data_IF_853374326411
#
_entry.id   IF_853374326411
#
_cell.length_a   1.000
_cell.length_b   1.000
_cell.length_c   1.000
_cell.angle_alpha   90.00
_cell.angle_beta   90.00
_cell.angle_gamma   90.00
#
_symmetry.space_group_name_H-M   'P 1'
#
loop_
_entity.id
_entity.type
_entity.pdbx_description
1 polymer ?
#
# COMPACT_ATOMS: atom_id res chain seq x y z
N UNK A 1 -50.29 -20.15 -44.98
CA UNK A 1 -49.15 -21.63 -45.15
C UNK A 1 -47.89 -21.30 -45.23
N UNK A 2 -47.35 -21.94 -43.93
CA UNK A 2 -45.38 -21.99 -43.50
C UNK A 2 -44.55 -20.88 -44.64
N UNK A 3 -43.73 -20.42 -43.78
CA UNK A 3 -42.55 -20.82 -42.91
C UNK A 3 -41.73 -19.95 -41.97
N UNK A 4 -41.39 -20.39 -41.28
CA UNK A 4 -40.49 -19.63 -40.24
C UNK A 4 -39.24 -20.00 -40.42
N UNK A 5 -38.07 -19.40 -40.32
CA UNK A 5 -36.58 -19.60 -40.06
C UNK A 5 -35.99 -19.50 -38.82
N UNK A 6 -36.14 -20.23 -37.79
CA UNK A 6 -34.84 -19.93 -37.00
C UNK A 6 -33.98 -19.94 -37.48
N UNK A 7 -33.05 -19.26 -36.59
CA UNK A 7 -31.50 -19.26 -36.06
C UNK A 7 -31.25 -18.77 -34.72
N UNK A 8 -30.95 -20.12 -34.07
CA UNK A 8 -30.82 -19.51 -32.61
C UNK A 8 -29.30 -19.05 -32.47
N UNK A 9 -28.85 -18.24 -31.69
CA UNK A 9 -28.26 -17.97 -30.66
C UNK A 9 -28.07 -18.15 -29.29
N UNK A 10 -27.59 -19.12 -28.62
CA UNK A 10 -27.21 -19.23 -27.21
C UNK A 10 -26.80 -18.21 -26.83
N UNK A 11 -27.40 -18.00 -25.42
CA UNK A 11 -27.00 -17.64 -24.19
C UNK A 11 -25.62 -18.21 -23.87
N UNK A 12 -24.49 -17.08 -23.96
CA UNK A 12 -23.41 -17.28 -22.74
C UNK A 12 -23.45 -15.66 -22.11
N UNK A 13 -24.07 -16.45 -21.02
CA UNK A 13 -23.48 -15.56 -19.78
C UNK A 13 -21.70 -15.65 -18.85
N UNK A 14 -20.82 -14.68 -19.89
CA UNK A 14 -19.81 -14.64 -19.04
C UNK A 14 -20.30 -13.41 -18.07
N UNK A 15 -20.21 -13.71 -16.46
CA UNK A 15 -20.01 -13.37 -15.32
C UNK A 15 -18.64 -12.84 -15.03
N UNK A 16 -18.71 -11.67 -15.13
CA UNK A 16 -16.98 -11.05 -14.67
C UNK A 16 -16.66 -9.96 -13.90
N UNK A 17 -16.82 -9.90 -12.79
CA UNK A 17 -17.09 -8.57 -11.93
C UNK A 17 -15.31 -8.02 -12.26
N UNK A 18 -15.77 -7.05 -12.86
CA UNK A 18 -14.42 -5.88 -13.27
C UNK A 18 -15.18 -4.52 -13.20
N UNK A 19 -16.24 -4.29 -12.32
CA UNK A 19 -16.75 -3.14 -12.65
C UNK A 19 -16.18 -1.88 -12.06
N UNK A 20 -15.20 -1.59 -11.51
CA UNK A 20 -14.59 -0.45 -10.65
C UNK A 20 -12.88 -0.16 -10.86
N UNK A 21 -12.44 -0.51 -11.38
CA UNK A 21 -11.23 -0.34 -11.90
C UNK A 21 -10.52 -0.15 -13.55
N UNK A 22 -11.80 -0.17 -14.30
CA UNK A 22 -11.88 0.26 -15.89
C UNK A 22 -12.17 1.80 -15.89
N UNK A 23 -12.74 2.03 -15.09
CA UNK A 23 -13.87 3.38 -15.00
C UNK A 23 -13.16 4.48 -15.12
N UNK A 24 -11.91 5.06 -14.08
CA UNK A 24 -10.96 6.13 -13.97
C UNK A 24 -10.11 5.63 -15.47
N UNK A 25 -9.61 4.86 -15.87
CA UNK A 25 -8.60 4.94 -17.12
C UNK A 25 -9.68 5.44 -18.26
N UNK A 26 -10.55 4.87 -18.64
CA UNK A 26 -11.32 5.36 -19.75
C UNK A 26 -11.91 6.62 -19.10
N UNK A 27 -11.88 7.15 -18.46
CA UNK A 27 -12.02 8.49 -18.23
C UNK A 27 -11.42 9.74 -18.53
N UNK A 28 -10.07 9.29 -18.20
CA UNK A 28 -8.66 10.10 -18.29
C UNK A 28 -8.63 9.85 -20.16
N UNK A 29 -8.46 8.85 -20.67
CA UNK A 29 -8.60 8.52 -22.39
C UNK A 29 -9.83 10.05 -22.71
N UNK A 30 -11.12 9.64 -22.28
CA UNK A 30 -11.77 10.58 -23.40
C UNK A 30 -11.32 12.20 -22.55
N UNK A 31 -10.74 12.61 -21.66
CA UNK A 31 -10.47 13.85 -21.27
C UNK A 31 -9.32 14.03 -22.31
N UNK A 32 -8.46 13.23 -22.35
CA UNK A 32 -7.47 13.73 -23.51
C UNK A 32 -7.98 13.64 -25.14
N UNK A 33 -8.77 12.54 -25.30
CA UNK A 33 -9.68 12.80 -26.87
C UNK A 33 -10.26 14.11 -26.70
N UNK A 34 -10.22 15.26 -25.89
CA UNK A 34 -11.02 16.09 -25.81
C UNK A 34 -10.47 17.62 -25.52
N UNK A 35 -8.98 17.08 -25.47
CA UNK A 35 -7.87 18.45 -25.74
C UNK A 35 -7.52 18.41 -24.25
N UNK A 36 -8.09 17.90 -23.29
CA UNK A 36 -7.80 18.74 -21.92
C UNK A 36 -6.00 18.20 -21.28
N UNK A 37 -5.51 19.73 -20.90
CA UNK A 37 -3.79 19.49 -21.02
C UNK A 37 -3.95 18.61 -19.57
N UNK A 38 -2.91 17.52 -19.47
CA UNK A 38 -2.70 16.66 -18.33
C UNK A 38 -1.06 17.37 -17.88
N UNK A 39 -1.42 17.44 -16.16
CA UNK A 39 -0.19 17.50 -15.33
C UNK A 39 0.43 16.54 -15.04
N UNK A 40 1.96 17.04 -15.13
CA UNK A 40 2.63 15.58 -14.78
C UNK A 40 2.10 14.66 -13.35
N UNK A 41 1.51 15.58 -12.43
CA UNK A 41 0.53 14.91 -11.60
C UNK A 41 -0.50 13.77 -12.37
N UNK A 42 -0.96 14.65 -13.38
CA UNK A 42 -2.44 13.34 -13.55
C UNK A 42 -1.48 12.23 -15.02
N UNK A 43 -0.49 12.20 -14.85
CA UNK A 43 0.42 11.33 -15.93
C UNK A 43 0.45 10.80 -14.90
N UNK A 44 1.05 10.66 -13.87
CA UNK A 44 1.52 9.71 -12.46
C UNK A 44 0.52 9.26 -12.07
N UNK A 45 -0.65 9.68 -11.58
CA UNK A 45 -2.12 8.91 -11.48
C UNK A 45 -2.03 7.84 -12.63
N UNK A 46 -2.69 8.33 -14.04
CA UNK A 46 -2.82 7.61 -15.01
C UNK A 46 -1.63 6.71 -15.07
N UNK A 47 -0.66 6.55 -14.87
CA UNK A 47 0.53 5.35 -14.85
C UNK A 47 0.18 4.53 -13.54
N UNK A 48 -0.12 4.82 -12.65
CA UNK A 48 -0.08 4.01 -11.80
C UNK A 48 -1.90 3.23 -12.00
N UNK A 49 -2.86 3.57 -12.73
CA UNK A 49 -3.77 2.88 -12.93
C UNK A 49 -3.67 2.41 -14.02
N UNK A 50 -2.79 2.71 -15.21
CA UNK A 50 -2.62 1.57 -16.40
C UNK A 50 -1.97 0.33 -15.82
N UNK A 51 -1.02 0.32 -14.72
CA UNK A 51 -0.33 -0.68 -14.35
C UNK A 51 -1.48 -1.57 -13.67
N UNK A 52 -1.87 -1.44 -13.01
CA UNK A 52 -3.01 -2.11 -12.49
C UNK A 52 -4.24 -2.54 -12.72
N UNK A 53 -4.63 -1.74 -14.16
CA UNK A 53 -5.72 -2.36 -15.00
C UNK A 53 -5.32 -2.88 -16.19
N UNK A 54 -4.04 -3.01 -16.66
CA UNK A 54 -3.60 -3.19 -18.03
C UNK A 54 -2.08 -4.16 -17.76
N UNK A 55 -1.47 -3.98 -16.53
CA UNK A 55 -0.42 -4.39 -16.46
C UNK A 55 0.76 -3.79 -16.49
N UNK A 56 1.98 -4.25 -16.20
CA UNK A 56 3.06 -3.57 -15.88
C UNK A 56 3.64 -2.89 -17.51
N UNK A 57 3.42 -3.71 -18.60
CA UNK A 57 3.97 -3.86 -19.61
C UNK A 57 3.32 -2.46 -20.44
N UNK A 58 2.00 -2.31 -20.51
CA UNK A 58 1.04 -1.50 -20.74
C UNK A 58 1.41 -0.06 -20.17
N UNK A 59 2.00 0.09 -18.37
CA UNK A 59 2.92 1.25 -18.07
C UNK A 59 3.97 1.67 -18.47
N UNK A 60 4.76 0.86 -18.86
CA UNK A 60 5.68 0.74 -19.03
C UNK A 60 6.21 1.56 -20.58
N UNK A 61 5.00 0.86 -21.93
CA UNK A 61 4.84 2.02 -22.83
C UNK A 61 3.85 2.74 -22.84
N UNK A 62 3.15 3.27 -21.79
CA UNK A 62 2.74 4.87 -21.69
C UNK A 62 3.91 5.48 -21.16
N UNK A 63 4.69 5.01 -19.94
CA UNK A 63 5.78 5.97 -19.79
C UNK A 63 6.64 6.29 -20.50
N UNK A 64 6.75 5.60 -21.73
CA UNK A 64 8.06 5.92 -22.95
C UNK A 64 7.40 6.72 -23.57
N UNK A 65 6.21 6.68 -23.81
CA UNK A 65 5.12 7.35 -24.96
C UNK A 65 5.05 8.97 -24.23
N UNK A 66 5.53 9.07 -23.46
CA UNK A 66 5.19 10.77 -23.06
C UNK A 66 6.34 11.48 -22.78
N UNK A 67 5.99 12.62 -23.49
CA UNK A 67 7.17 13.71 -23.97
C UNK A 67 7.64 14.04 -22.28
N UNK A 68 9.19 14.38 -22.44
CA UNK A 68 10.29 14.20 -21.58
C UNK A 68 9.94 15.14 -20.96
N UNK A 69 9.25 16.72 -21.03
CA UNK A 69 8.45 17.20 -20.12
C UNK A 69 7.31 17.07 -19.10
N UNK A 70 7.19 15.58 -19.33
CA UNK A 70 6.26 15.04 -18.42
C UNK A 70 6.83 14.25 -17.62
N UNK A 71 8.35 13.51 -17.75
CA UNK A 71 8.32 12.85 -16.71
C UNK A 71 9.17 13.66 -15.80
N UNK A 72 8.75 13.92 -15.05
CA UNK A 72 9.19 14.34 -13.94
C UNK A 72 9.06 13.53 -12.53
N UNK A 73 9.69 14.29 -11.38
CA UNK A 73 9.80 12.71 -10.09
C UNK A 73 8.47 12.13 -10.04
N UNK A 74 7.30 12.92 -10.18
CA UNK A 74 6.01 12.05 -9.90
C UNK A 74 5.91 10.86 -11.00
N UNK A 75 5.80 11.07 -11.70
CA UNK A 75 5.47 10.32 -12.83
C UNK A 75 6.82 9.00 -12.73
N UNK A 76 8.28 9.01 -12.56
CA UNK A 76 9.30 8.46 -12.15
C UNK A 76 8.91 7.49 -10.82
N UNK A 77 8.16 8.53 -9.70
CA UNK A 77 7.86 7.89 -8.49
C UNK A 77 6.62 6.30 -8.57
N UNK A 78 5.88 6.63 -9.72
CA UNK A 78 5.01 6.15 -10.17
C UNK A 78 5.20 4.75 -11.20
N UNK A 79 6.21 4.89 -11.81
CA UNK A 79 6.63 3.98 -12.29
C UNK A 79 7.65 3.21 -11.33
N UNK A 80 8.04 3.71 -10.87
CA UNK A 80 9.19 2.70 -9.41
C UNK A 80 7.82 1.96 -8.71
N UNK A 81 6.55 2.73 -8.01
CA UNK A 81 5.58 1.99 -7.68
C UNK A 81 5.27 0.58 -8.36
N UNK A 82 4.77 1.04 -10.00
CA UNK A 82 4.57 0.04 -10.64
C UNK A 82 5.50 -1.23 -10.25
N UNK A 83 6.73 -0.73 -10.68
CA UNK A 83 8.08 -1.76 -10.48
C UNK A 83 8.55 -2.31 -9.62
N UNK A 84 8.30 -1.51 -8.19
CA UNK A 84 8.35 -2.66 -7.03
C UNK A 84 7.15 -3.64 -6.94
N UNK A 85 5.66 -3.58 -7.03
CA UNK A 85 4.76 -5.16 -7.08
C UNK A 85 5.68 -5.75 -7.51
N UNK A 86 6.17 -5.40 -9.56
CA UNK A 86 6.01 -6.56 -10.30
C UNK A 86 7.14 -6.74 -10.73
N UNK A 87 8.31 -6.38 -10.91
CA UNK A 87 9.41 -6.65 -10.87
C UNK A 87 10.18 -5.71 -10.12
N UNK A 88 10.72 -6.08 -9.19
CA UNK A 88 11.85 -4.92 -8.15
C UNK A 88 13.37 -5.07 -8.76
N UNK A 89 13.95 -5.61 -9.45
CA UNK A 89 14.95 -5.37 -10.18
C UNK A 89 15.46 -4.36 -11.02
N UNK A 90 14.19 -4.27 -12.05
CA UNK A 90 13.87 -2.78 -13.39
C UNK A 90 13.98 -1.96 -12.37
N UNK A 91 12.79 -1.80 -11.08
CA UNK A 91 13.17 -1.43 -10.33
C UNK A 91 14.63 -0.36 -9.84
N UNK A 92 14.56 -1.26 -9.60
CA UNK A 92 16.61 -0.91 -9.15
C UNK A 92 17.22 -0.07 -9.96
N UNK A 93 17.24 -0.87 -11.61
CA UNK A 93 17.86 0.21 -12.61
C UNK A 93 17.09 1.92 -12.69
N UNK A 94 15.62 1.39 -12.64
CA UNK A 94 14.93 3.24 -12.46
C UNK A 94 15.40 3.84 -11.23
N UNK A 95 15.54 3.40 -10.30
CA UNK A 95 15.94 4.36 -9.42
C UNK A 95 17.56 5.12 -9.73
N UNK A 96 18.44 4.16 -10.20
CA UNK A 96 19.62 4.43 -10.21
C UNK A 96 19.76 5.16 -11.08
N UNK A 97 18.95 5.46 -12.41
CA UNK A 97 18.68 5.83 -13.40
C UNK A 97 18.24 7.51 -12.98
N UNK A 98 17.48 7.68 -12.35
CA UNK A 98 16.69 8.34 -11.49
C UNK A 98 17.56 9.57 -10.80
N UNK A 99 18.74 8.55 -10.32
CA UNK A 99 19.71 9.47 -9.45
C UNK A 99 20.96 10.20 -10.03
N UNK A 100 21.32 9.11 -11.56
CA UNK A 100 22.28 9.76 -12.48
C UNK A 100 21.06 10.97 -13.29
N UNK A 101 20.30 11.22 -13.02
CA UNK A 101 19.54 12.69 -13.42
C UNK A 101 19.36 13.86 -12.71
N UNK A 102 20.22 13.29 -11.61
CA UNK A 102 20.04 14.58 -10.32
C UNK A 102 18.28 14.82 -9.84
N UNK A 103 17.77 13.94 -10.30
CA UNK A 103 16.36 13.85 -9.74
C UNK A 103 16.39 13.57 -8.14
N UNK A 104 16.35 14.85 -7.67
CA UNK A 104 15.82 14.86 -5.75
C UNK A 104 15.42 13.81 -5.48
N UNK A 105 15.52 12.74 -4.49
CA UNK A 105 14.79 11.99 -3.79
C UNK A 105 14.03 12.49 -2.63
N UNK A 106 13.02 12.44 -2.20
CA UNK A 106 12.14 12.66 -1.71
C UNK A 106 11.46 11.91 -0.81
N UNK A 107 10.76 11.87 0.27
CA UNK A 107 10.85 11.06 1.09
C UNK A 107 10.08 9.66 0.57
N UNK A 108 8.83 10.04 -0.76
CA UNK A 108 8.34 9.17 -1.66
C UNK A 108 9.20 8.73 -1.92
N UNK A 109 10.47 9.06 -2.51
CA UNK A 109 11.34 8.05 -3.01
C UNK A 109 12.21 7.21 -2.65
N UNK A 110 12.46 7.70 -1.50
CA UNK A 110 12.87 7.14 -0.65
C UNK A 110 12.06 5.73 0.11
N UNK A 111 11.17 5.87 0.59
CA UNK A 111 10.27 4.84 0.88
C UNK A 111 9.84 3.72 -0.37
N UNK A 112 10.13 4.25 -1.39
CA UNK A 112 10.09 3.22 -2.51
C UNK A 112 11.05 2.46 -3.02
N UNK A 113 12.01 3.02 -2.31
CA UNK A 113 13.37 2.71 -2.95
C UNK A 113 13.57 1.59 -1.44
N UNK A 114 13.40 1.71 -0.62
CA UNK A 114 13.10 0.95 0.26
C UNK A 114 11.95 -0.22 0.59
N UNK A 115 10.96 -0.15 0.05
CA UNK A 115 9.96 -1.26 -0.10
C UNK A 115 10.80 -1.89 -1.58
N UNK A 116 10.99 -1.60 -2.28
CA UNK A 116 11.64 -2.32 -3.50
C UNK A 116 12.84 -3.31 -2.96
N UNK A 117 13.91 -2.59 -2.47
CA UNK A 117 14.73 -3.22 -1.24
C UNK A 117 14.24 -4.73 -0.92
N UNK A 118 13.18 -4.43 -0.08
CA UNK A 118 12.20 -5.66 0.83
C UNK A 118 11.88 -6.34 -0.51
N UNK A 119 11.08 -6.34 -1.39
CA UNK A 119 10.69 -7.27 -2.24
C UNK A 119 11.37 -8.26 -3.12
N UNK A 120 12.86 -7.45 -4.03
CA UNK A 120 14.19 -7.55 -4.05
C UNK A 120 14.57 -8.76 -3.68
N UNK A 121 14.53 -8.72 -2.04
CA UNK A 121 15.17 -9.99 -1.33
C UNK A 121 16.53 -9.18 -0.53
N UNK A 122 16.43 -7.90 -1.06
CA UNK A 122 17.71 -7.62 0.07
C UNK A 122 17.48 -6.44 1.11
N UNK A 123 16.77 -6.77 2.13
CA UNK A 123 16.36 -6.04 3.59
C UNK A 123 17.60 -5.72 4.33
N UNK A 124 18.89 -6.23 3.92
CA UNK A 124 20.24 -5.61 4.31
C UNK A 124 20.39 -4.23 3.89
N UNK A 125 19.56 -3.64 2.61
CA UNK A 125 20.15 -2.46 2.26
C UNK A 125 18.79 -1.74 2.65
N UNK A 126 17.90 -1.74 3.49
CA UNK A 126 16.97 -0.75 3.63
C UNK A 126 17.29 0.35 5.04
N UNK A 127 18.50 -0.45 5.89
CA UNK A 127 19.13 0.31 6.79
C UNK A 127 19.85 1.32 6.17
N UNK A 128 20.62 1.18 5.56
CA UNK A 128 21.69 1.86 4.66
C UNK A 128 20.65 3.36 3.99
N UNK A 129 19.69 2.85 3.17
CA UNK A 129 19.01 4.04 2.67
C UNK A 129 17.92 4.63 3.53
N UNK A 130 17.82 3.98 4.83
CA UNK A 130 17.33 4.63 6.07
C UNK A 130 18.46 6.37 6.72
N UNK A 131 19.27 5.49 6.75
CA UNK A 131 20.67 6.72 7.21
C UNK A 131 20.95 7.61 6.00
N UNK A 132 20.61 7.04 4.77
CA UNK A 132 20.63 8.01 4.10
C UNK A 132 19.49 9.58 3.82
N UNK A 133 18.63 8.69 4.16
CA UNK A 133 17.37 9.86 4.18
C UNK A 133 17.47 10.20 5.61
N UNK A 134 18.04 9.73 6.35
CA UNK A 134 18.47 11.10 7.75
C UNK A 134 19.53 11.62 7.79
N UNK A 135 20.78 11.17 6.57
CA UNK A 135 21.75 12.41 6.59
C UNK A 135 21.37 13.57 5.76
N UNK A 136 20.42 13.39 4.64
CA UNK A 136 20.05 14.14 3.87
C UNK A 136 18.66 15.26 4.33
N UNK A 137 18.59 14.69 6.15
CA UNK A 137 17.61 16.29 6.57
C UNK A 137 16.35 15.67 6.15
N UNK A 138 16.15 14.69 5.71
CA UNK A 138 14.81 14.20 5.00
C UNK A 138 14.07 13.45 6.47
N UNK A 139 12.75 14.09 6.87
CA UNK A 139 11.73 13.80 8.07
C UNK A 139 11.19 12.02 7.44
N UNK A 140 11.59 11.43 8.43
CA UNK A 140 10.92 10.02 8.66
C UNK A 140 9.70 9.89 9.17
N UNK A 141 8.89 8.99 9.00
CA UNK A 141 7.60 8.95 9.47
C UNK A 141 7.31 7.34 9.48
N UNK A 142 5.81 7.19 10.70
CA UNK A 142 5.73 5.43 10.88
C UNK A 142 5.75 4.65 9.69
N UNK A 143 5.34 4.82 8.64
CA UNK A 143 5.49 3.82 7.51
C UNK A 143 6.94 3.54 7.14
N UNK A 144 7.95 4.74 7.45
CA UNK A 144 8.91 4.37 7.40
C UNK A 144 9.86 3.34 8.35
N UNK A 145 9.66 3.31 9.41
CA UNK A 145 9.57 2.43 10.64
C UNK A 145 8.78 1.12 10.32
N UNK A 146 7.31 1.03 9.61
CA UNK A 146 6.75 -0.32 9.30
C UNK A 146 8.10 -0.95 8.21
N UNK A 147 8.58 -0.51 7.57
CA UNK A 147 9.46 -1.23 6.34
C UNK A 147 10.85 -1.24 7.19
N UNK A 148 11.02 -0.41 7.96
CA UNK A 148 12.37 -1.02 8.79
C UNK A 148 12.05 -2.42 9.93
N UNK A 149 10.86 -2.01 10.10
CA UNK A 149 10.43 -3.79 10.88
C UNK A 149 10.30 -5.13 10.11
N UNK A 150 9.93 -4.70 8.72
CA UNK A 150 9.74 -5.38 7.59
C UNK A 150 11.05 -6.09 7.59
N UNK A 151 11.91 -5.00 7.07
CA UNK A 151 13.32 -5.35 7.12
C UNK A 151 14.11 -6.37 8.10
N UNK A 152 13.79 -6.20 9.28
CA UNK A 152 14.35 -6.89 10.53
C UNK A 152 13.76 -7.86 10.87
N UNK A 153 12.38 -8.39 10.69
CA UNK A 153 12.15 -9.40 10.08
C UNK A 153 12.66 -10.16 9.48
N UNK A 154 12.65 -10.01 7.80
CA UNK A 154 13.80 -10.60 7.33
C UNK A 154 15.17 -10.92 7.24
N UNK A 155 15.62 -10.13 7.98
CA UNK A 155 17.04 -10.31 8.50
C UNK A 155 17.07 -11.06 9.52
N UNK A 156 16.31 -11.06 10.93
CA UNK A 156 16.38 -11.68 12.19
C UNK A 156 15.66 -12.16 12.65
N UNK A 157 14.12 -12.66 11.99
CA UNK A 157 13.72 -13.72 12.26
C UNK A 157 12.02 -12.57 13.24
N UNK A 158 10.65 -13.27 13.10
CA UNK A 158 9.63 -12.75 13.88
C UNK A 158 9.66 -12.60 15.40
N UNK A 159 10.52 -13.79 16.03
CA UNK A 159 10.66 -13.83 17.31
C UNK A 159 11.87 -12.51 17.69
N UNK A 160 13.09 -12.67 17.01
CA UNK A 160 14.10 -10.91 17.66
C UNK A 160 13.02 -9.87 17.28
N UNK A 161 12.62 -9.62 16.29
CA UNK A 161 11.52 -9.07 16.16
C UNK A 161 10.60 -8.21 17.12
N UNK A 162 9.50 -9.55 17.53
CA UNK A 162 8.86 -9.32 18.56
C UNK A 162 9.78 -8.81 19.89
N UNK A 163 10.71 -9.39 20.55
CA UNK A 163 11.53 -9.14 21.55
C UNK A 163 12.17 -7.38 21.29
N UNK A 164 12.56 -6.93 20.36
CA UNK A 164 13.44 -5.92 19.88
C UNK A 164 11.96 -5.33 20.54
N UNK A 165 10.68 -5.29 19.58
CA UNK A 165 9.42 -4.44 20.16
C UNK A 165 9.28 -3.73 21.75
N UNK A 166 9.43 -5.20 22.23
CA UNK A 166 9.05 -5.28 23.30
C UNK A 166 10.22 -4.59 24.22
N UNK A 167 11.32 -4.42 24.28
CA UNK A 167 13.03 -4.00 24.46
C UNK A 167 12.78 -2.44 24.53
N UNK A 168 12.07 -1.86 23.10
CA UNK A 168 12.28 -0.49 22.66
C UNK A 168 10.76 0.38 23.84
N UNK A 169 10.31 -0.63 23.53
CA UNK A 169 8.50 -0.25 24.60
C UNK A 169 8.73 0.08 25.99
N UNK A 170 9.99 -0.43 26.66
CA UNK A 170 10.53 -0.11 27.53
C UNK A 170 11.07 1.12 27.89
N UNK A 171 11.31 1.75 26.80
CA UNK A 171 12.07 3.18 26.78
C UNK A 171 11.41 4.41 26.04
N UNK A 172 10.67 4.11 24.72
CA UNK A 172 10.33 4.56 23.79
C UNK A 172 8.67 3.81 23.65
N UNK A 173 7.60 5.09 23.74
CA UNK A 173 6.15 5.27 22.81
C UNK A 173 6.48 4.22 21.14
N UNK A 174 6.03 3.00 21.46
CA UNK A 174 5.85 2.12 20.10
C UNK A 174 4.69 2.65 19.76
N UNK A 175 4.98 2.93 18.47
CA UNK A 175 3.72 3.18 17.22
C UNK A 175 2.76 1.66 16.97
N UNK A 176 1.52 1.60 17.16
CA UNK A 176 0.54 0.38 16.66
C UNK A 176 0.92 -0.48 15.31
N UNK A 177 1.48 0.23 14.92
CA UNK A 177 1.45 -0.53 13.03
C UNK A 177 2.73 -1.22 12.94
N UNK A 178 3.80 -0.88 14.00
CA UNK A 178 4.62 -1.68 13.96
C UNK A 178 4.74 -3.20 14.65
N UNK A 179 3.06 -3.40 15.63
CA UNK A 179 3.20 -4.67 15.97
C UNK A 179 1.70 -5.58 15.10
N UNK A 180 1.35 -4.50 14.04
CA UNK A 180 0.38 -5.01 13.29
C UNK A 180 1.32 -5.50 11.84
N UNK A 181 2.67 -4.98 11.55
CA UNK A 181 3.58 -5.56 11.04
C UNK A 181 3.87 -6.85 10.98
N UNK A 182 3.89 -7.29 12.44
CA UNK A 182 4.42 -8.82 13.18
C UNK A 182 3.22 -9.22 12.69
N UNK A 183 1.97 -8.86 12.58
CA UNK A 183 0.84 -10.05 12.67
C UNK A 183 0.47 -10.05 11.29
N UNK A 184 0.40 -9.38 10.81
CA UNK A 184 0.57 -9.30 9.51
C UNK A 184 1.79 -10.64 8.86
N UNK A 185 3.42 -10.67 8.80
CA UNK A 185 3.71 -11.74 9.14
C UNK A 185 3.59 -12.90 9.58
N UNK A 186 3.20 -12.96 11.13
CA UNK A 186 2.95 -14.21 11.22
C UNK A 186 1.30 -14.94 10.69
N UNK A 187 0.61 -13.88 10.21
CA UNK A 187 -0.29 -14.94 9.58
C UNK A 187 -0.14 -15.19 8.00
N UNK A 188 1.22 -14.92 7.47
CA UNK A 188 1.46 -14.97 6.28
C UNK A 188 2.32 -16.38 6.55
N UNK A 189 2.79 -16.97 7.65
CA UNK A 189 3.47 -17.59 8.01
C UNK A 189 2.93 -18.90 8.99
N UNK A 190 1.07 -18.68 8.95
CA UNK A 190 -0.14 -19.41 9.50
C UNK A 190 0.43 -19.49 11.22
N UNK A 191 1.28 -18.74 11.53
CA UNK A 191 1.33 -18.77 13.03
C UNK A 191 0.02 -17.93 13.43
N UNK A 192 -1.29 -17.92 13.80
CA UNK A 192 -2.38 -17.35 14.00
C UNK A 192 -2.99 -16.59 15.49
N UNK A 193 -1.98 -17.70 16.15
CA UNK A 193 -1.98 -17.67 17.66
C UNK A 193 -1.52 -16.41 18.40
N UNK A 194 0.08 -16.35 17.27
CA UNK A 194 1.22 -15.54 17.87
C UNK A 194 0.64 -14.09 16.74
N UNK A 195 0.07 -13.79 15.55
CA UNK A 195 -0.87 -12.98 14.91
C UNK A 195 -1.87 -12.45 15.86
N UNK A 196 -2.79 -12.60 16.49
CA UNK A 196 -3.19 -12.58 17.52
C UNK A 196 -3.08 -11.63 19.07
N UNK A 197 -2.29 -12.73 19.13
CA UNK A 197 -1.14 -11.83 20.51
C UNK A 197 -0.60 -10.36 20.20
N UNK A 198 0.29 -10.04 18.87
CA UNK A 198 0.49 -9.02 18.22
C UNK A 198 -0.50 -7.94 18.13
N UNK A 199 -1.60 -8.32 17.20
CA UNK A 199 -2.90 -7.83 17.10
C UNK A 199 -3.41 -7.37 18.46
N UNK A 200 -3.68 -7.91 19.55
CA UNK A 200 -3.75 -7.22 20.91
C UNK A 200 -2.80 -6.36 21.41
N UNK A 201 -1.66 -6.32 21.30
CA UNK A 201 -0.62 -5.63 21.54
C UNK A 201 -0.86 -4.78 20.74
N UNK A 202 -0.88 -4.37 19.61
CA UNK A 202 -1.22 -2.85 18.68
C UNK A 202 -2.51 -2.49 19.18
N UNK A 203 -3.57 -3.08 19.24
CA UNK A 203 -4.99 -2.93 20.44
C UNK A 203 -4.55 -2.25 21.61
N UNK A 204 -3.66 -2.66 22.71
CA UNK A 204 -2.99 -1.76 23.86
C UNK A 204 -2.32 -0.56 23.47
N UNK A 205 -1.60 -0.33 22.55
CA UNK A 205 -0.84 0.71 22.67
C UNK A 205 -1.48 1.90 21.60
N UNK A 206 -2.40 1.36 20.97
CA UNK A 206 -3.16 2.62 20.15
C UNK A 206 -3.75 3.29 20.25
N UNK A 207 -3.76 4.52 19.99
CA UNK A 207 -4.92 5.62 20.35
C UNK A 207 -6.41 4.85 19.83
N UNK A 208 -7.69 4.47 21.05
CA UNK A 208 -8.64 4.79 20.79
C UNK A 208 -9.44 5.24 19.57
N UNK A 209 -8.85 6.99 19.71
CA UNK A 209 -9.96 7.68 19.13
C UNK A 209 -9.13 7.56 17.41
N UNK A 210 -8.32 6.94 17.26
CA UNK A 210 -7.68 6.97 15.49
C UNK A 210 -8.59 5.18 14.86
N UNK A 211 -9.43 5.75 14.16
CA UNK A 211 -10.33 5.38 13.27
C UNK A 211 -9.96 4.24 12.26
N UNK A 212 -8.63 4.95 12.11
CA UNK A 212 -7.31 3.74 10.84
C UNK A 212 -6.78 2.93 11.78
N UNK A 213 -6.32 3.15 12.97
CA UNK A 213 -5.72 1.83 13.89
C UNK A 213 -7.17 0.39 13.85
N UNK A 214 -8.30 0.72 13.99
CA UNK A 214 -9.49 0.13 14.09
C UNK A 214 -9.69 -0.18 12.88
N UNK A 215 -9.78 0.08 11.52
CA UNK A 215 -9.73 -0.69 10.59
C UNK A 215 -8.78 -1.28 10.33
N UNK A 216 -7.48 -1.16 10.32
CA UNK A 216 -6.16 -1.79 10.25
C UNK A 216 -6.37 -3.59 10.89
N UNK A 217 -6.93 -3.15 12.25
CA UNK A 217 -7.03 -4.63 13.04
C UNK A 217 -8.05 -5.24 12.67
N UNK A 218 -9.10 -5.00 12.37
CA UNK A 218 -10.46 -5.32 11.81
C UNK A 218 -10.20 -6.09 10.33
N UNK A 219 -9.05 -5.49 9.52
CA UNK A 219 -8.79 -6.06 8.42
C UNK A 219 -8.10 -7.51 8.72
N UNK A 220 -7.18 -7.42 9.64
CA UNK A 220 -5.66 -8.21 9.78
C UNK A 220 -6.85 -9.36 10.74
N UNK A 221 -7.51 -9.36 11.73
CA UNK A 221 -7.99 -10.14 12.29
C UNK A 221 -9.29 -10.82 11.21
N UNK A 222 -9.79 -10.18 10.73
CA UNK A 222 -10.27 -10.97 9.25
C UNK A 222 -9.56 -11.59 8.39
N UNK A 223 -8.54 -11.44 8.08
CA UNK A 223 -7.31 -12.58 7.63
C UNK A 223 -6.46 -13.55 7.78
N UNK A 224 -6.68 -13.65 9.42
CA UNK A 224 -6.22 -14.26 10.45
C UNK A 224 -7.52 -15.09 10.44
N UNK A 225 -8.83 -15.41 10.01
CA UNK A 225 -10.09 -15.94 10.34
C UNK A 225 -10.35 -15.92 11.87
N UNK A 226 -10.29 -14.77 12.30
CA UNK A 226 -10.23 -14.85 13.83
C UNK A 226 -12.06 -14.23 13.81
N UNK A 227 -13.07 -14.20 13.44
CA UNK A 227 -14.24 -13.62 13.74
C UNK A 227 -14.96 -13.19 14.41
N UNK A 228 -14.25 -14.01 16.21
CA UNK A 228 -14.59 -13.28 17.22
C UNK A 228 -14.13 -12.19 17.63
N UNK A 229 -12.82 -11.84 17.45
CA UNK A 229 -11.98 -11.13 17.56
C UNK A 229 -12.64 -10.54 16.67
N UNK A 230 -12.77 -10.12 15.50
CA UNK A 230 -13.62 -8.92 14.31
C UNK A 230 -15.20 -8.90 15.03
N UNK A 231 -15.84 -9.52 14.99
CA UNK A 231 -17.14 -8.92 16.20
C UNK A 231 -17.18 -8.29 17.38
N UNK A 232 -15.91 -8.66 17.60
CA UNK A 232 -15.66 -7.60 19.50
C UNK A 232 -15.46 -6.35 19.14
N UNK A 233 -14.30 -6.15 17.68
CA UNK A 233 -13.92 -4.90 17.41
C UNK A 233 -14.79 -4.27 16.69
N UNK A 234 -16.04 -4.61 16.14
CA UNK A 234 -16.67 -3.60 15.28
C UNK A 234 -17.66 -3.31 16.23
N UNK A 235 -18.20 -4.43 17.51
CA UNK A 235 -18.71 -3.65 18.25
C UNK A 235 -18.54 -2.27 19.51
N UNK A 236 -17.21 -2.71 19.62
CA UNK A 236 -16.33 -1.54 20.16
C UNK A 236 -16.04 -0.37 19.23
N UNK A 237 -15.90 -0.34 17.95
CA UNK A 237 -15.67 0.82 17.11
C UNK A 237 -17.41 1.47 16.95
N UNK A 238 -18.48 0.65 16.94
CA UNK A 238 -19.49 1.20 16.59
C UNK A 238 -20.20 1.94 18.38
N UNK A 239 -19.27 1.58 19.13
CA UNK A 239 -19.80 2.47 20.29
C UNK A 239 -19.09 3.40 20.49
N UNK A 240 -17.62 3.51 20.04
CA UNK A 240 -17.20 4.95 20.29
C UNK A 240 -17.35 5.85 18.78
N UNK A 241 -17.96 5.20 17.79
CA UNK A 241 -18.42 6.32 16.98
C UNK A 241 -19.88 6.91 17.38
N UNK A 242 -20.48 6.20 17.89
CA UNK A 242 -21.80 6.69 18.68
C UNK A 242 -22.36 7.37 19.87
N UNK A 243 -21.00 7.26 20.44
CA UNK A 243 -20.53 8.20 21.74
C UNK A 243 -19.70 9.56 21.02
N UNK A 244 -19.12 9.84 20.39
CA UNK A 244 -18.41 11.02 19.06
C UNK A 244 -19.00 11.50 18.54
N UNK A 245 -20.58 10.94 18.13
CA UNK A 245 -21.72 11.79 17.59
C UNK A 245 -23.03 12.67 18.88
N UNK A 246 -22.81 11.70 19.48
CA UNK A 246 -23.28 12.39 20.99
C UNK A 246 -22.57 13.64 21.85
N UNK A 247 -21.96 13.77 21.23
CA UNK A 247 -20.59 14.81 21.74
C UNK A 247 -20.74 16.21 21.19
N UNK A 248 -21.42 16.04 19.15
CA UNK A 248 -21.59 17.38 18.53
C UNK A 248 -22.99 17.44 18.59
N UNK A 249 -24.16 16.80 19.64
CA UNK A 249 -25.22 17.60 19.49
C UNK A 249 -25.34 17.68 21.11
N UNK A 250 -24.63 18.21 21.61
CA UNK A 250 -24.38 19.04 22.78
C UNK A 250 -24.02 20.45 22.35
N UNK A 251 -23.66 20.85 21.39
CA UNK A 251 -22.92 22.02 21.77
C UNK A 251 -23.62 22.78 20.31
N UNK A 252 -25.16 22.43 19.65
CA UNK A 252 -25.82 22.76 19.00
C UNK A 252 -27.02 23.41 19.78
#
# INVERSE_FOLDING_TARGET
SRSASTSSSSTSASSATSGSTGAPSRLIDWMEARGAYLLPGDHALRLDLVCKVNGLEAAEEYFLSLPDMHKSVKTYSSLLNCYAEHKPEKGLELYEKMRTMNIVPNTLVYKNLMSLYLKAGQPEKVLKTFEEMRGNGIQTDNFTYCILTESHIMVNGLESTKKFLEDLEKSIPVHWSLYTVLANNYNKVGQFDKAELALKKAEEVMDKGEMFAWHNLLSLYASSGNLSEVKRLWVSLSRSSRSGNSLNRALT
#
